data_IF_828482761372
#
_entry.id   IF_828482761372
#
_cell.length_a   1.000
_cell.length_b   1.000
_cell.length_c   1.000
_cell.angle_alpha   90.00
_cell.angle_beta   90.00
_cell.angle_gamma   90.00
#
_symmetry.space_group_name_H-M   'P 1'
#
loop_
_entity.id
_entity.type
_entity.pdbx_description
1 polymer ?
#
# COMPACT_ATOMS: atom_id res chain seq x y z
N UNK A 1 -26.04 -2.60 3.30
CA UNK A 1 -25.73 -2.79 2.27
C UNK A 1 -24.60 -3.33 1.84
N UNK A 2 -24.05 -4.41 0.76
CA UNK A 2 -22.81 -5.13 1.13
C UNK A 2 -21.99 -4.07 -0.51
N UNK A 3 -21.44 -3.38 0.13
CA UNK A 3 -20.99 -2.03 -1.00
C UNK A 3 -19.97 -3.04 -1.75
N UNK A 4 -20.40 -2.37 -3.39
CA UNK A 4 -20.15 -3.15 -4.24
C UNK A 4 -18.30 -3.37 -4.57
N UNK A 5 -18.52 -5.24 -5.40
CA UNK A 5 -17.30 -5.80 -5.47
C UNK A 5 -16.07 -4.43 -5.60
N UNK A 6 -15.16 -4.11 -4.54
CA UNK A 6 -14.09 -3.06 -4.69
C UNK A 6 -12.95 -2.99 -6.23
N UNK A 7 -13.02 -2.65 -6.95
CA UNK A 7 -12.07 -3.28 -8.62
C UNK A 7 -10.59 -2.14 -8.45
N UNK A 8 -9.66 -2.54 -8.94
CA UNK A 8 -8.40 -2.46 -8.94
C UNK A 8 -8.51 -0.75 -9.27
N UNK A 9 -9.23 -0.62 -10.51
CA UNK A 9 -9.46 0.91 -11.29
C UNK A 9 -9.96 1.54 -10.34
N UNK A 10 -11.04 1.66 -9.10
CA UNK A 10 -11.45 2.29 -8.15
C UNK A 10 -10.61 3.09 -7.09
N UNK A 11 -9.03 2.83 -7.29
CA UNK A 11 -7.89 3.27 -6.38
C UNK A 11 -7.57 4.83 -6.85
N UNK A 12 -7.96 4.88 -8.11
CA UNK A 12 -7.46 6.56 -8.97
C UNK A 12 -9.34 6.93 -8.24
N UNK A 13 -10.29 6.76 -8.20
CA UNK A 13 -11.17 7.52 -8.46
C UNK A 13 -11.75 8.32 -7.32
N UNK A 14 -11.52 9.71 -7.45
CA UNK A 14 -12.09 10.74 -6.51
C UNK A 14 -13.40 9.96 -5.65
N UNK A 15 -12.92 10.28 -4.20
CA UNK A 15 -13.88 9.79 -3.22
C UNK A 15 -13.17 10.14 -1.75
N UNK A 16 -14.57 10.59 -1.06
CA UNK A 16 -14.42 11.27 0.73
C UNK A 16 -13.41 9.98 0.78
N UNK A 17 -14.11 8.84 0.96
CA UNK A 17 -13.59 7.68 1.71
C UNK A 17 -13.66 6.11 0.59
N UNK A 18 -12.93 5.32 -0.07
CA UNK A 18 -13.04 4.05 -0.31
C UNK A 18 -13.54 3.02 0.09
N UNK A 19 -13.29 2.96 1.07
CA UNK A 19 -13.95 1.81 2.06
C UNK A 19 -14.34 2.34 3.41
N UNK A 20 -15.50 2.03 3.38
CA UNK A 20 -15.79 2.39 5.17
C UNK A 20 -15.77 1.14 6.30
N UNK A 21 -14.81 1.03 6.87
CA UNK A 21 -14.90 0.10 7.96
C UNK A 21 -15.39 -0.31 9.04
N UNK A 22 -16.13 -1.29 9.03
CA UNK A 22 -16.68 -1.29 10.39
C UNK A 22 -16.10 -2.44 11.23
N UNK A 23 -16.17 -1.93 12.60
CA UNK A 23 -15.63 -2.71 13.20
C UNK A 23 -16.44 -4.32 14.01
N UNK A 24 -17.83 -4.39 13.91
CA UNK A 24 -18.29 -5.54 13.55
C UNK A 24 -17.78 -6.61 13.10
N UNK A 25 -17.22 -5.90 11.78
CA UNK A 25 -16.33 -7.26 11.05
C UNK A 25 -15.43 -7.49 11.04
N UNK A 26 -14.49 -6.73 12.19
CA UNK A 26 -13.22 -7.15 12.10
C UNK A 26 -12.91 -8.72 13.44
N UNK A 27 -12.03 -9.23 12.95
CA UNK A 27 -11.83 -10.69 13.79
C UNK A 27 -11.74 -10.27 15.12
N UNK A 28 -12.69 -11.19 16.04
CA UNK A 28 -12.98 -11.04 17.20
C UNK A 28 -11.86 -11.57 17.71
N UNK A 29 -11.31 -10.80 18.80
CA UNK A 29 -10.29 -11.48 19.81
C UNK A 29 -10.40 -12.64 20.40
N UNK A 30 -9.70 -13.13 20.85
CA UNK A 30 -10.37 -14.47 22.07
C UNK A 30 -10.57 -14.03 23.00
N UNK A 31 -11.36 -14.86 23.41
CA UNK A 31 -11.55 -14.86 25.31
C UNK A 31 -10.59 -14.19 26.43
N UNK A 32 -10.91 -13.23 26.86
CA UNK A 32 -11.76 -12.81 27.28
C UNK A 32 -12.34 -11.62 26.70
N UNK A 33 -12.00 -11.07 25.62
CA UNK A 33 -12.16 -10.01 24.79
C UNK A 33 -13.00 -10.13 23.34
N UNK A 34 -14.17 -11.74 23.43
CA UNK A 34 -14.77 -11.78 22.41
C UNK A 34 -15.95 -11.38 22.09
N UNK A 35 -16.28 -10.43 23.21
CA UNK A 35 -17.28 -9.60 22.99
C UNK A 35 -16.99 -8.26 22.87
N UNK A 36 -17.66 -7.60 21.42
CA UNK A 36 -17.73 -6.39 20.90
C UNK A 36 -17.68 -5.44 21.53
N UNK A 37 -18.53 -5.41 22.80
CA UNK A 37 -18.97 -4.31 23.83
C UNK A 37 -18.25 -3.75 24.81
N UNK A 38 -16.62 -4.44 25.02
CA UNK A 38 -15.75 -4.64 25.72
C UNK A 38 -15.05 -3.18 24.87
N UNK A 39 -15.08 -3.27 23.29
CA UNK A 39 -13.76 -2.74 22.58
C UNK A 39 -14.04 -1.09 22.63
N UNK A 40 -12.95 -0.38 22.71
CA UNK A 40 -13.30 1.23 22.53
C UNK A 40 -13.84 1.39 21.16
N UNK A 41 -14.84 2.44 21.08
CA UNK A 41 -15.33 3.00 19.87
C UNK A 41 -14.22 3.39 18.95
N UNK A 42 -13.96 2.71 17.99
CA UNK A 42 -13.35 2.95 16.88
C UNK A 42 -13.56 4.52 16.11
N UNK A 43 -12.28 5.67 16.70
CA UNK A 43 -12.53 6.71 16.71
C UNK A 43 -12.36 7.40 15.33
N UNK A 44 -13.16 8.08 14.47
CA UNK A 44 -12.78 8.80 13.29
C UNK A 44 -12.39 10.19 13.49
N UNK A 45 -11.42 10.41 12.17
CA UNK A 45 -10.66 11.21 11.94
C UNK A 45 -11.97 12.69 12.09
N UNK A 46 -11.53 14.02 12.26
CA UNK A 46 -12.12 15.17 12.57
C UNK A 46 -11.75 15.79 11.11
N UNK A 47 -12.89 16.67 10.45
CA UNK A 47 -12.52 17.38 9.66
C UNK A 47 -11.20 17.74 9.74
N UNK A 48 -10.35 18.78 10.41
CA UNK A 48 -9.89 19.28 10.31
C UNK A 48 -8.21 18.40 9.52
N UNK A 49 -7.89 17.20 10.32
CA UNK A 49 -7.30 15.56 10.28
C UNK A 49 -7.72 15.49 8.41
N UNK A 50 -9.14 15.14 8.18
CA UNK A 50 -9.49 14.83 6.78
C UNK A 50 -9.20 16.35 5.86
N UNK A 51 -9.23 16.93 6.16
CA UNK A 51 -8.77 18.24 5.07
C UNK A 51 -7.11 18.39 4.74
N UNK A 52 -6.12 18.22 6.11
CA UNK A 52 -5.26 18.38 5.83
C UNK A 52 -4.20 16.89 5.42
N UNK A 53 -4.88 16.14 5.62
CA UNK A 53 -4.14 14.55 5.56
C UNK A 53 -4.95 13.78 4.44
N UNK A 54 -4.36 12.51 3.66
CA UNK A 54 -4.44 11.65 2.75
C UNK A 54 -5.20 11.26 3.48
N UNK A 55 -7.17 10.66 3.84
CA UNK A 55 -7.30 10.16 4.70
C UNK A 55 -8.78 9.41 3.76
N UNK A 56 -8.36 8.98 2.09
CA UNK A 56 -9.45 8.62 1.55
C UNK A 56 -9.58 7.03 1.20
N UNK A 57 -8.44 6.38 1.72
CA UNK A 57 -8.89 4.75 1.49
C UNK A 57 -9.77 4.17 2.37
N UNK A 58 -9.44 4.62 3.57
CA UNK A 58 -10.30 4.23 4.84
C UNK A 58 -10.76 4.36 5.93
N UNK A 59 -10.18 6.30 5.83
CA UNK A 59 -10.91 6.89 7.36
C UNK A 59 -10.02 6.98 8.17
N UNK A 60 -8.74 5.92 8.07
CA UNK A 60 -7.54 5.86 8.93
C UNK A 60 -6.19 6.39 8.54
N UNK A 61 -5.37 6.71 8.82
CA UNK A 61 -4.50 7.05 8.53
C UNK A 61 -3.03 6.43 9.14
N UNK A 62 -2.14 5.64 8.55
CA UNK A 62 -0.93 4.80 8.39
C UNK A 62 0.39 5.81 8.89
N UNK A 63 0.27 6.50 7.44
CA UNK A 63 1.18 7.59 6.88
C UNK A 63 0.59 9.11 7.19
N UNK A 64 0.21 9.95 7.95
CA UNK A 64 -0.17 11.22 7.79
C UNK A 64 0.39 11.89 6.39
N UNK A 65 0.27 11.56 5.26
CA UNK A 65 0.56 11.99 3.98
C UNK A 65 0.07 13.61 3.33
N UNK A 66 0.49 14.87 3.84
CA UNK A 66 -0.20 15.68 3.58
C UNK A 66 -0.69 15.57 1.95
N UNK A 67 -1.88 16.24 1.70
CA UNK A 67 -2.77 16.79 0.58
C UNK A 67 -1.66 17.92 0.11
N UNK A 68 -1.29 17.74 -1.54
CA UNK A 68 -1.33 18.61 -2.23
C UNK A 68 -1.79 20.21 -2.15
N UNK A 69 -1.46 20.93 -1.91
CA UNK A 69 -1.82 22.05 -2.24
C UNK A 69 -1.99 22.54 -3.61
N UNK A 70 -1.42 22.51 -4.27
CA UNK A 70 -1.60 23.05 -5.93
C UNK A 70 -1.39 21.50 -6.86
N UNK A 71 -1.69 21.77 -7.89
CA UNK A 71 -2.01 21.04 -9.21
C UNK A 71 -0.16 20.69 -9.88
N UNK A 72 0.40 21.92 -9.21
CA UNK A 72 1.77 21.34 -9.97
C UNK A 72 2.33 20.54 -8.51
N UNK A 73 2.59 21.13 -7.59
CA UNK A 73 3.17 19.89 -6.96
C UNK A 73 2.48 18.78 -6.89
N UNK A 74 0.99 18.38 -7.12
CA UNK A 74 0.37 17.35 -7.41
C UNK A 74 0.97 16.67 -8.52
N UNK A 75 1.43 17.22 -9.94
CA UNK A 75 2.06 16.31 -11.12
C UNK A 75 3.43 15.71 -10.12
N UNK A 76 4.23 16.91 -9.64
CA UNK A 76 5.52 17.03 -9.55
C UNK A 76 5.79 15.61 -8.58
N UNK A 77 4.71 15.54 -7.65
CA UNK A 77 4.69 14.45 -6.08
C UNK A 77 4.27 13.03 -7.68
N UNK A 78 3.74 12.97 -8.49
CA UNK A 78 3.35 11.62 -9.14
C UNK A 78 4.45 11.27 -9.91
N UNK A 79 5.17 12.49 -10.91
CA UNK A 79 6.33 12.10 -11.56
C UNK A 79 7.78 11.78 -10.79
N UNK A 80 8.31 12.23 -9.32
CA UNK A 80 9.08 11.57 -8.84
C UNK A 80 8.52 10.07 -8.41
N UNK A 81 7.22 9.49 -7.82
CA UNK A 81 6.69 8.56 -8.01
C UNK A 81 7.59 7.74 -9.37
N UNK A 82 6.87 7.70 -10.21
CA UNK A 82 7.31 7.11 -11.28
C UNK A 82 8.59 7.41 -11.43
N UNK A 83 9.54 7.89 -11.70
CA UNK A 83 11.08 8.16 -11.66
C UNK A 83 11.75 7.48 -11.04
N UNK A 84 11.15 7.25 -9.31
CA UNK A 84 11.59 6.48 -7.92
C UNK A 84 11.05 4.63 -8.75
N UNK A 85 9.81 4.29 -9.69
CA UNK A 85 9.48 3.07 -9.62
C UNK A 85 10.49 2.70 -10.99
N UNK A 86 11.10 3.51 -11.68
CA UNK A 86 11.80 3.24 -12.91
C UNK A 86 13.13 3.28 -12.49
N UNK A 87 13.52 3.80 -11.66
CA UNK A 87 15.03 3.13 -11.03
C UNK A 87 15.06 2.35 -9.94
N UNK A 88 14.17 1.74 -9.57
CA UNK A 88 13.86 0.23 -8.49
C UNK A 88 13.96 -0.47 -9.15
N UNK A 89 13.44 -0.84 -10.85
CA UNK A 89 13.34 -1.88 -11.86
C UNK A 89 14.91 -1.90 -12.60
N UNK A 90 15.79 -1.09 -12.31
CA UNK A 90 17.23 -1.63 -12.76
C UNK A 90 17.73 -1.72 -11.63
N UNK A 91 19.26 -2.48 -12.41
CA UNK A 91 20.80 -3.04 -11.76
C UNK A 91 21.27 -1.91 -11.19
N UNK A 92 21.47 -0.75 -11.72
CA UNK A 92 22.30 -0.35 -11.34
C UNK A 92 21.78 0.45 -9.62
N UNK A 93 20.53 0.50 -9.58
CA UNK A 93 19.84 1.00 -8.23
C UNK A 93 18.79 -0.01 -7.24
N UNK A 94 19.41 -1.57 -7.72
CA UNK A 94 18.58 -2.40 -7.29
C UNK A 94 19.31 -3.81 -7.00
N UNK A 95 20.19 -3.98 -7.69
CA UNK A 95 20.50 -5.05 -7.76
C UNK A 95 20.85 -6.36 -7.21
N UNK A 96 20.42 -5.70 -5.43
CA UNK A 96 19.94 -7.23 -4.48
C UNK A 96 18.77 -7.72 -4.75
N UNK A 97 17.54 -6.74 -5.20
CA UNK A 97 16.60 -7.17 -4.95
C UNK A 97 15.68 -7.23 -6.58
N UNK A 98 16.30 -6.77 -7.55
CA UNK A 98 15.69 -7.01 -8.64
C UNK A 98 15.73 -8.07 -9.57
N UNK A 99 15.84 -9.16 -9.16
CA UNK A 99 15.35 -10.45 -9.57
C UNK A 99 14.25 -11.05 -9.22
N UNK A 100 14.64 -11.33 -8.04
CA UNK A 100 13.03 -11.24 -6.72
C UNK A 100 11.96 -10.68 -7.18
N UNK A 101 11.94 -9.70 -7.01
CA UNK A 101 10.82 -8.32 -8.01
C UNK A 101 10.49 -8.30 -8.92
N UNK A 102 11.19 -8.13 -9.93
CA UNK A 102 10.84 -8.77 -11.25
C UNK A 102 10.15 -10.18 -11.51
N UNK A 103 10.55 -11.19 -10.60
CA UNK A 103 9.72 -12.64 -10.81
C UNK A 103 8.57 -12.78 -10.16
N UNK A 104 8.27 -11.25 -8.77
CA UNK A 104 7.16 -11.41 -7.74
C UNK A 104 6.25 -10.38 -8.86
N UNK A 105 6.07 -9.43 -9.90
CA UNK A 105 5.71 -8.59 -10.70
C UNK A 105 5.07 -9.19 -11.51
N UNK A 106 6.20 -10.67 -12.11
CA UNK A 106 5.64 -10.59 -13.82
C UNK A 106 4.40 -12.38 -13.51
N UNK A 107 4.91 -12.87 -12.41
CA UNK A 107 4.54 -14.89 -12.26
C UNK A 107 3.21 -14.82 -11.92
N UNK A 108 2.84 -13.42 -10.66
CA UNK A 108 1.60 -13.84 -10.21
C UNK A 108 0.55 -14.20 -10.83
N UNK A 109 -0.31 -15.70 -10.71
CA UNK A 109 -1.51 -16.25 -10.85
C UNK A 109 -2.88 -15.81 -10.54
N UNK A 110 -2.90 -14.85 -9.36
CA UNK A 110 -3.74 -14.25 -9.25
C UNK A 110 -5.09 -15.47 -8.29
N UNK A 111 -4.38 -16.55 -7.90
CA UNK A 111 -5.04 -17.52 -7.15
C UNK A 111 -5.18 -16.96 -5.91
N UNK A 112 -5.27 -16.28 -5.21
CA UNK A 112 -5.38 -15.79 -4.10
C UNK A 112 -5.27 -16.42 -2.92
N UNK A 113 -4.44 -17.74 -2.71
CA UNK A 113 -3.98 -18.47 -1.28
C UNK A 113 -3.05 -17.52 -0.74
N UNK A 114 -2.83 -16.68 -0.81
CA UNK A 114 -2.07 -16.06 -0.05
C UNK A 114 -3.07 -15.16 1.12
N UNK A 115 -4.05 -15.02 0.50
CA UNK A 115 -5.23 -14.20 1.04
C UNK A 115 -5.34 -14.44 3.07
N UNK A 116 -5.74 -16.08 2.85
CA UNK A 116 -5.96 -16.66 4.26
C UNK A 116 -4.63 -16.57 5.46
N UNK A 117 -3.35 -16.37 4.84
CA UNK A 117 -2.28 -16.02 5.31
C UNK A 117 -2.20 -15.01 6.07
N UNK A 118 -3.03 -13.59 5.40
CA UNK A 118 -2.56 -12.43 5.82
C UNK A 118 -3.44 -11.62 6.90
N UNK A 119 -2.47 -11.38 7.98
CA UNK A 119 -3.48 -11.13 9.48
C UNK A 119 -3.80 -9.66 9.05
N UNK A 120 -3.63 -8.80 8.49
CA UNK A 120 -4.23 -7.61 7.92
C UNK A 120 -5.47 -7.83 7.36
N UNK A 121 -5.47 -8.63 6.10
CA UNK A 121 -6.96 -9.15 5.63
C UNK A 121 -7.93 -9.53 6.26
N UNK A 122 -7.23 -10.84 7.05
CA UNK A 122 -8.55 -11.70 8.14
C UNK A 122 -8.67 -10.70 8.83
N UNK A 123 -7.66 -9.96 9.85
CA UNK A 123 -8.53 -8.73 10.53
C UNK A 123 -9.38 -7.92 10.27
N UNK A 124 -8.93 -7.56 9.30
CA UNK A 124 -9.90 -6.22 8.58
C UNK A 124 -11.44 -7.35 8.53
N UNK A 125 -11.94 -8.33 8.80
CA UNK A 125 -13.15 -8.78 8.08
C UNK A 125 -13.29 -9.05 6.33
N UNK A 126 -11.57 -9.59 6.07
CA UNK A 126 -11.76 -9.71 4.95
C UNK A 126 -11.80 -8.77 3.69
N UNK A 127 -11.68 -7.04 4.04
CA UNK A 127 -11.93 -6.03 3.16
C UNK A 127 -10.95 -5.90 2.09
N UNK A 128 -11.54 -6.12 0.93
CA UNK A 128 -10.93 -6.23 -0.30
C UNK A 128 -9.34 -5.57 -0.71
N UNK A 129 -9.77 -4.11 -0.14
CA UNK A 129 -8.25 -3.07 -0.38
C UNK A 129 -7.19 -3.85 0.63
N UNK A 130 -7.53 -4.59 1.57
CA UNK A 130 -6.28 -4.95 2.31
C UNK A 130 -5.68 -6.38 1.95
N UNK A 131 -6.27 -7.06 0.48
CA UNK A 131 -5.90 -8.25 0.28
C UNK A 131 -4.22 -8.58 -0.02
N UNK A 132 -3.53 -9.01 0.35
CA UNK A 132 -1.59 -8.61 -0.07
C UNK A 132 -1.77 -8.44 -1.42
N UNK A 133 -2.68 -9.02 -2.63
CA UNK A 133 -2.36 -9.08 -4.19
C UNK A 133 -3.02 -7.78 -4.28
N UNK A 134 -3.78 -7.27 -3.87
CA UNK A 134 -4.29 -5.96 -3.79
C UNK A 134 -3.32 -4.51 -4.52
N UNK A 135 -2.26 -4.53 -3.49
CA UNK A 135 -1.20 -3.11 -3.71
C UNK A 135 -0.51 -3.75 -4.46
N UNK A 136 -0.14 -4.58 -4.81
CA UNK A 136 0.87 -5.86 -5.70
C UNK A 136 0.38 -5.38 -6.79
N UNK A 137 -1.19 -5.73 -7.22
CA UNK A 137 -1.48 -6.08 -8.61
C UNK A 137 -1.78 -4.23 -8.80
N UNK A 138 -1.41 -3.37 -7.74
CA UNK A 138 -2.17 -1.96 -8.35
C UNK A 138 -0.79 -1.73 -9.11
N UNK A 139 0.53 -1.98 -8.08
CA UNK A 139 1.65 -1.65 -8.78
C UNK A 139 1.94 -2.47 -10.13
N UNK A 140 1.60 -3.30 -9.73
CA UNK A 140 1.82 -4.02 -11.52
C UNK A 140 1.11 -3.68 -12.66
N UNK A 141 0.25 -3.28 -12.48
CA UNK A 141 -0.74 -2.24 -13.47
C UNK A 141 -0.04 -0.89 -13.59
N UNK A 142 0.46 -0.01 -12.69
CA UNK A 142 1.26 0.74 -13.03
C UNK A 142 2.84 0.94 -13.83
N UNK A 143 3.77 -0.77 -13.22
CA UNK A 143 4.40 -1.25 -14.20
C UNK A 143 4.06 -1.54 -15.69
N UNK A 144 2.89 -2.34 -15.83
CA UNK A 144 3.07 -3.00 -16.96
C UNK A 144 2.56 -1.48 -18.01
N UNK A 145 1.61 -0.46 -17.45
CA UNK A 145 1.06 1.01 -18.06
C UNK A 145 2.14 1.55 -18.38
N UNK A 146 2.53 2.08 -17.58
CA UNK A 146 4.04 3.35 -17.73
C UNK A 146 4.96 3.14 -17.97
N UNK A 147 5.62 2.10 -17.34
CA UNK A 147 7.08 1.48 -17.17
C UNK A 147 7.62 0.85 -18.50
N UNK A 148 6.64 -0.30 -19.14
CA UNK A 148 7.01 -1.15 -19.87
C UNK A 148 6.52 -0.66 -20.97
N UNK A 149 7.29 -0.78 -22.59
CA UNK A 149 7.32 -0.56 -23.86
C UNK A 149 6.01 -0.99 -24.16
N UNK A 150 5.09 -0.40 -25.04
CA UNK A 150 3.90 -0.87 -25.55
C UNK A 150 2.65 -1.02 -23.96
N UNK A 151 3.30 -0.41 -23.10
CA UNK A 151 2.03 -0.29 -21.91
C UNK A 151 1.00 -0.20 -22.08
N UNK A 152 0.66 1.23 -22.72
CA UNK A 152 -1.02 1.82 -22.29
C UNK A 152 -1.59 1.10 -23.47
N UNK A 153 -1.23 0.42 -24.30
CA UNK A 153 -2.10 -0.36 -25.13
C UNK A 153 -2.55 -1.27 -24.67
N UNK A 154 -1.36 -2.13 -23.96
CA UNK A 154 -1.27 -3.58 -23.19
C UNK A 154 -2.92 -3.57 -22.15
N UNK A 155 -2.87 -2.19 -20.99
CA UNK A 155 -3.16 -2.08 -20.30
C UNK A 155 -4.50 -1.88 -20.42
N UNK A 156 -4.69 -1.35 -21.47
CA UNK A 156 -6.56 -1.41 -22.37
C UNK A 156 -7.10 -2.65 -22.71
N UNK A 157 -6.05 -3.68 -22.89
CA UNK A 157 -6.53 -4.99 -23.60
C UNK A 157 -6.80 -5.95 -22.16
N UNK A 158 -5.73 -5.43 -21.32
CA UNK A 158 -5.66 -6.99 -20.09
C UNK A 158 -6.90 -6.19 -18.76
N UNK A 159 -7.20 -4.88 -18.77
CA UNK A 159 -8.38 -4.88 -17.98
C UNK A 159 -7.40 -4.11 -16.86
N UNK A 160 -5.70 -3.89 -16.71
CA UNK A 160 -5.26 -3.45 -15.56
C UNK A 160 -5.25 -2.10 -16.05
N UNK A 161 -5.98 -1.17 -16.88
CA UNK A 161 -6.18 0.35 -17.24
C UNK A 161 -6.32 1.33 -15.46
N UNK A 162 -5.25 1.45 -15.15
CA UNK A 162 -5.45 2.24 -13.63
C UNK A 162 -4.28 3.54 -14.03
N UNK A 163 -5.32 4.82 -13.59
CA UNK A 163 -5.27 6.29 -14.05
C UNK A 163 -4.12 6.70 -12.67
N UNK A 164 -2.73 7.12 -13.28
CA UNK A 164 -1.84 7.49 -12.15
C UNK A 164 -2.14 8.88 -11.91
N UNK A 165 -2.81 9.47 -10.58
CA UNK A 165 -2.73 10.54 -10.33
C UNK A 165 -2.41 10.43 -8.77
N UNK A 166 -2.48 11.36 -8.12
CA UNK A 166 -2.00 11.72 -6.39
C UNK A 166 -3.06 10.60 -5.72
N UNK A 167 -4.36 10.50 -5.87
CA UNK A 167 -5.00 9.96 -5.17
C UNK A 167 -4.60 8.24 -4.70
N UNK A 168 -4.48 8.22 -6.17
CA UNK A 168 -3.74 6.41 -6.50
C UNK A 168 -2.18 6.20 -5.79
N UNK A 169 -1.38 7.34 -5.67
CA UNK A 169 -0.10 7.30 -5.49
C UNK A 169 -0.28 6.96 -3.76
N UNK A 170 -1.09 8.09 -3.37
CA UNK A 170 -1.21 8.36 -1.73
C UNK A 170 -2.30 7.13 -1.36
N UNK A 171 -2.57 6.81 -1.92
CA UNK A 171 -3.52 5.41 -1.16
C UNK A 171 -2.93 4.22 -1.39
N UNK A 172 -1.79 3.81 -2.50
CA UNK A 172 -0.78 3.07 -2.43
C UNK A 172 0.20 3.26 -1.60
N UNK A 173 0.57 4.18 -1.21
CA UNK A 173 1.59 4.59 -0.12
C UNK A 173 0.76 4.11 1.24
N UNK A 174 -0.29 4.57 2.00
CA UNK A 174 -1.12 3.88 3.07
C UNK A 174 -1.37 2.32 2.85
N UNK A 175 -1.84 1.50 1.87
CA UNK A 175 -1.69 0.52 1.67
C UNK A 175 -0.13 -0.50 2.13
N UNK A 176 0.87 0.52 1.60
CA UNK A 176 2.10 0.19 1.48
C UNK A 176 2.39 -0.05 2.74
N UNK A 177 2.41 0.95 3.91
CA UNK A 177 2.13 0.83 5.28
C UNK A 177 1.68 0.41 6.47
N UNK A 178 0.61 -0.02 6.22
CA UNK A 178 -0.50 -1.07 6.34
C UNK A 178 0.09 -2.56 6.44
N UNK A 179 1.17 -3.14 5.49
CA UNK A 179 1.69 -4.56 5.32
C UNK A 179 2.51 -4.50 6.56
N UNK A 180 2.36 -5.46 7.20
CA UNK A 180 4.01 -6.07 8.24
C UNK A 180 5.01 -6.42 7.80
N UNK A 181 4.99 -6.72 6.58
CA UNK A 181 6.17 -7.08 5.94
C UNK A 181 6.24 -8.24 6.22
N UNK A 182 5.44 -9.34 6.97
CA UNK A 182 5.62 -10.42 7.53
C UNK A 182 5.91 -11.30 6.60
N UNK A 183 5.88 -11.32 5.42
CA UNK A 183 6.19 -12.38 4.35
C UNK A 183 5.20 -13.85 4.36
N UNK A 184 4.21 -14.07 5.20
CA UNK A 184 3.16 -15.16 5.45
C UNK A 184 2.96 -15.41 3.63
N UNK A 185 2.49 -14.35 3.28
CA UNK A 185 1.48 -14.43 2.20
C UNK A 185 3.00 -15.05 0.91
N UNK A 186 4.26 -14.80 0.87
CA UNK A 186 5.18 -15.89 0.37
C UNK A 186 5.34 -17.49 0.33
N UNK A 187 5.70 -17.53 1.96
CA UNK A 187 5.79 -19.20 2.35
C UNK A 187 4.14 -19.68 1.89
N UNK A 188 3.10 -19.28 1.57
CA UNK A 188 1.95 -20.09 1.00
C UNK A 188 2.28 -19.75 -0.68
N UNK A 189 2.64 -19.14 -1.00
CA UNK A 189 2.85 -18.59 -2.52
C UNK A 189 3.20 -20.17 -3.18
N UNK A 190 2.40 -20.80 -4.15
CA UNK A 190 2.66 -22.08 -4.59
C UNK A 190 3.63 -22.15 -5.75
N UNK A 191 3.69 -20.75 -6.32
CA UNK A 191 4.87 -20.20 -7.51
C UNK A 191 5.83 -19.31 -6.64
N UNK A 192 5.74 -18.81 -5.50
CA UNK A 192 7.02 -18.44 -4.76
C UNK A 192 7.24 -16.35 -4.84
N UNK A 193 5.38 -16.41 -5.59
CA UNK A 193 5.55 -14.93 -5.85
C UNK A 193 5.32 -13.92 -4.22
N UNK A 194 5.98 -13.10 -3.48
CA UNK A 194 6.16 -12.60 -2.57
C UNK A 194 5.56 -11.08 -2.80
N UNK A 195 4.28 -10.77 -2.19
CA UNK A 195 4.05 -9.66 -2.49
C UNK A 195 4.24 -8.47 -0.46
N UNK A 196 5.27 -9.14 0.63
CA UNK A 196 6.11 -8.54 1.14
C UNK A 196 7.08 -7.52 0.66
N UNK A 197 8.22 -8.70 -0.13
CA UNK A 197 9.23 -8.23 -0.77
C UNK A 197 8.11 -6.71 -1.83
N UNK A 198 7.39 -7.00 -2.79
CA UNK A 198 7.29 -6.03 -3.58
C UNK A 198 6.78 -4.58 -2.69
N UNK A 199 5.98 -4.84 -1.43
CA UNK A 199 5.79 -3.99 -0.22
C UNK A 199 6.73 -3.08 0.09
N UNK A 200 7.82 -4.34 0.34
CA UNK A 200 9.36 -3.16 1.00
C UNK A 200 9.81 -2.47 -0.40
N UNK A 201 9.73 -2.96 -1.41
CA UNK A 201 10.24 -2.10 -2.67
C UNK A 201 9.91 -1.04 -2.89
N UNK A 202 8.47 -0.95 -2.94
CA UNK A 202 7.62 -0.01 -2.54
C UNK A 202 7.85 0.89 -1.58
N UNK A 203 8.47 0.86 -0.34
CA UNK A 203 8.49 1.82 0.66
C UNK A 203 9.62 2.50 0.46
N UNK A 204 10.73 1.61 -0.48
CA UNK A 204 12.07 2.12 -0.64
C UNK A 204 11.48 3.01 -1.39
N UNK A 205 10.74 2.85 -2.85
CA UNK A 205 10.45 4.60 -3.34
C UNK A 205 9.33 5.23 -2.30
N UNK A 206 8.74 5.31 -1.63
CA UNK A 206 8.16 6.55 -1.08
C UNK A 206 8.88 6.92 -0.15
N UNK A 207 9.72 6.22 0.58
CA UNK A 207 10.95 6.72 1.59
C UNK A 207 11.88 7.63 0.84
N UNK A 208 12.72 6.99 -0.03
CA UNK A 208 13.89 7.39 -0.55
C UNK A 208 13.63 8.60 -1.72
N UNK A 209 12.53 8.29 -2.33
CA UNK A 209 12.48 9.37 -3.59
C UNK A 209 11.58 10.25 -3.37
N UNK A 210 10.79 10.08 -1.95
CA UNK A 210 9.69 10.96 -2.60
C UNK A 210 9.55 11.68 -0.54
N UNK A 211 10.51 10.97 0.35
CA UNK A 211 10.41 11.36 1.12
C UNK A 211 9.55 11.08 2.36
N UNK A 212 8.23 10.21 1.73
CA UNK A 212 7.30 9.45 2.50
C UNK A 212 7.64 8.03 3.30
N UNK A 213 6.98 8.61 4.56
CA UNK A 213 7.41 7.20 5.64
C UNK A 213 6.98 7.95 6.78
N UNK A 214 6.44 6.90 7.84
CA UNK A 214 6.07 7.10 9.12
C UNK A 214 7.43 7.59 9.91
N UNK A 215 6.92 8.61 10.85
CA UNK A 215 7.77 9.81 12.05
C UNK A 215 8.80 8.38 12.65
N UNK A 216 7.38 7.87 12.95
CA UNK A 216 8.09 6.86 14.36
C UNK A 216 9.10 5.83 13.80
N UNK A 217 8.60 5.18 12.68
CA UNK A 217 9.78 4.09 12.15
C UNK A 217 11.15 5.07 11.37
N UNK A 218 10.96 5.77 10.47
CA UNK A 218 12.09 6.07 9.72
C UNK A 218 12.61 7.49 10.21
N UNK A 219 12.16 8.82 10.80
CA UNK A 219 13.20 9.89 11.45
C UNK A 219 13.14 9.30 12.98
N UNK A 220 12.24 8.98 14.02
CA UNK A 220 12.71 8.84 15.06
C UNK A 220 13.53 7.19 15.28
N UNK A 221 13.36 6.49 14.34
CA UNK A 221 13.50 5.33 14.20
C UNK A 221 14.97 4.65 13.29
N UNK A 222 14.92 4.86 11.85
CA UNK A 222 16.52 4.62 11.22
C UNK A 222 17.27 5.53 11.06
N UNK A 223 16.47 6.99 11.12
CA UNK A 223 17.63 8.00 11.09
C UNK A 223 18.19 8.20 12.61
N UNK A 224 17.63 8.09 13.52
CA UNK A 224 17.85 7.88 14.68
C UNK A 224 19.02 6.92 15.08
N UNK A 225 18.77 5.59 14.34
CA UNK A 225 19.50 4.66 14.75
C UNK A 225 20.92 5.38 14.29
N UNK A 226 21.16 5.91 12.55
CA UNK A 226 22.51 5.77 12.03
C UNK A 226 22.92 7.37 13.04
N UNK A 227 22.52 8.13 13.72
CA UNK A 227 23.31 9.00 14.18
C UNK A 227 23.35 8.45 15.65
N UNK A 228 22.90 7.52 16.26
CA UNK A 228 23.03 6.96 18.24
C UNK A 228 23.37 5.78 17.89
N UNK A 229 23.42 5.04 17.31
CA UNK A 229 23.96 3.61 17.30
C UNK A 229 22.73 2.73 17.40
N UNK A 230 21.41 3.36 18.09
CA UNK A 230 20.04 2.65 18.47
C UNK A 230 19.47 3.46 17.60
N UNK A 231 17.87 2.23 17.95
CA UNK A 231 16.88 3.12 17.42
C UNK A 231 16.00 3.98 18.29
N UNK A 232 16.33 3.11 19.83
CA UNK A 232 15.54 4.26 20.25
C UNK A 232 16.65 5.30 21.31
N UNK A 233 17.85 5.82 20.83
CA UNK A 233 18.78 6.50 21.12
C UNK A 233 19.31 6.24 22.59
N UNK A 234 19.22 5.31 23.16
CA UNK A 234 20.04 4.62 23.83
C UNK A 234 21.45 4.21 23.89
#
# INVERSE_FOLDING_TARGET
MKAGKIRLKDIGKPSDQMVQLNPADFMRLPYPYDKADSDPDFKQLTEAQKNKYEASLDGVLAISIPKPETKAEEEELVRKFLSGLEKLLTKENNWTFLQPLTLSLEYCAKCQTCNEACPIYIGSGKQEIYRPTYRSEVLRAIVNKYIKKGGKTFAKFSGNDIDLNWTTVARLAELAYRCTLCRRCAQTCPIGVDNGLITHELRKVFSQEMGIAPVEIHTLGSMKHLKAGSSTGL
#
